data_IF_351568653613
#
_entry.id   IF_351568653613
#
_cell.length_a   1.000
_cell.length_b   1.000
_cell.length_c   1.000
_cell.angle_alpha   90.00
_cell.angle_beta   90.00
_cell.angle_gamma   90.00
#
_symmetry.space_group_name_H-M   'P 1'
#
loop_
_entity.id
_entity.type
_entity.pdbx_description
1 polymer ?
#
# COMPACT_ATOMS: atom_id res chain seq x y z
N UNK A 1 -13.18 5.96 -4.52
CA UNK A 1 -12.97 6.00 -3.19
C UNK A 1 -14.50 4.95 -2.85
N UNK A 2 -14.53 4.21 -2.52
CA UNK A 2 -15.66 3.29 -1.69
C UNK A 2 -16.55 3.63 -0.72
N UNK A 3 -17.48 4.04 -0.74
CA UNK A 3 -18.80 4.91 0.26
C UNK A 3 -19.53 3.55 0.82
N UNK A 4 -19.23 3.52 2.19
CA UNK A 4 -20.02 2.84 2.55
C UNK A 4 -21.99 2.43 2.27
N UNK A 5 -22.31 1.78 1.84
CA UNK A 5 -23.43 1.69 1.70
C UNK A 5 -23.97 2.30 2.42
N UNK A 6 -25.64 3.24 2.04
CA UNK A 6 -26.47 3.76 3.06
C UNK A 6 -27.31 2.54 3.53
N UNK A 7 -27.95 3.05 4.58
CA UNK A 7 -29.26 2.33 5.61
C UNK A 7 -30.04 2.24 4.36
N UNK A 8 -31.08 1.26 4.31
CA UNK A 8 -32.43 1.25 4.04
C UNK A 8 -33.28 2.77 3.83
N UNK A 9 -33.18 2.87 5.09
CA UNK A 9 -33.57 4.32 5.82
C UNK A 9 -33.23 5.41 5.48
N UNK A 10 -32.26 5.44 5.08
CA UNK A 10 -31.30 6.61 4.69
C UNK A 10 -31.45 6.79 3.26
N UNK A 11 -31.78 5.34 2.41
CA UNK A 11 -31.92 5.54 0.86
C UNK A 11 -33.23 5.91 0.78
N UNK A 12 -33.99 5.39 1.92
CA UNK A 12 -36.01 5.91 1.53
C UNK A 12 -35.74 7.53 1.96
N UNK A 13 -34.97 8.01 2.84
CA UNK A 13 -34.98 9.60 3.09
C UNK A 13 -33.98 10.46 1.67
N UNK A 14 -33.60 9.84 1.14
CA UNK A 14 -33.00 10.49 0.13
C UNK A 14 -33.78 10.52 -1.08
N UNK A 15 -34.90 9.63 -1.40
CA UNK A 15 -35.84 9.65 -2.39
C UNK A 15 -37.16 9.61 -1.95
N UNK A 16 -37.53 10.45 -0.99
CA UNK A 16 -38.85 11.02 -0.46
C UNK A 16 -39.08 12.12 -1.30
N UNK A 17 -38.19 13.21 -1.67
CA UNK A 17 -38.75 14.35 -2.56
C UNK A 17 -38.87 14.27 -3.83
N UNK A 18 -38.77 13.27 -4.32
CA UNK A 18 -38.80 13.23 -5.58
C UNK A 18 -39.95 11.95 -5.77
N UNK A 19 -40.85 11.47 -5.34
CA UNK A 19 -41.86 10.41 -4.62
C UNK A 19 -42.94 11.44 -5.88
N UNK A 20 -43.72 10.79 -7.15
CA UNK A 20 -45.17 11.69 -7.45
C UNK A 20 -46.05 11.22 -6.65
N UNK A 21 -46.95 12.33 -6.28
CA UNK A 21 -48.19 12.50 -5.39
C UNK A 21 -49.07 12.01 -6.37
N UNK A 22 -49.17 11.53 -7.54
CA UNK A 22 -50.39 10.74 -8.42
C UNK A 22 -50.06 9.37 -7.95
N UNK A 23 -49.17 8.47 -7.77
CA UNK A 23 -48.95 7.28 -7.84
C UNK A 23 -47.90 7.10 -6.33
N UNK A 24 -47.83 7.39 -5.35
CA UNK A 24 -46.61 7.45 -4.13
C UNK A 24 -45.94 6.28 -4.14
N UNK A 25 -46.82 4.73 -3.75
CA UNK A 25 -46.24 4.07 -3.25
C UNK A 25 -45.65 3.30 -4.07
N UNK A 26 -45.98 3.46 -5.70
CA UNK A 26 -44.85 2.44 -6.78
C UNK A 26 -44.18 3.52 -6.92
N UNK A 27 -44.16 5.19 -7.21
CA UNK A 27 -43.22 5.52 -7.24
C UNK A 27 -41.86 6.05 -6.52
N UNK A 28 -42.83 5.70 -5.49
CA UNK A 28 -41.61 5.56 -4.50
C UNK A 28 -40.84 3.86 -4.31
N UNK A 29 -41.56 3.26 -5.07
CA UNK A 29 -40.78 1.38 -4.75
C UNK A 29 -39.93 1.15 -6.32
N UNK A 30 -40.60 2.18 -7.43
CA UNK A 30 -39.77 2.03 -8.42
C UNK A 30 -38.84 2.53 -8.10
N UNK A 31 -38.53 3.90 -7.11
CA UNK A 31 -37.01 4.84 -7.20
C UNK A 31 -36.40 4.21 -6.16
N UNK A 32 -36.81 3.61 -5.13
CA UNK A 32 -36.27 2.79 -4.28
C UNK A 32 -35.45 1.68 -4.57
N UNK A 33 -36.21 0.63 -5.59
CA UNK A 33 -35.35 -0.44 -6.14
C UNK A 33 -34.70 -0.27 -6.72
N UNK A 34 -34.46 1.07 -8.43
CA UNK A 34 -33.52 1.46 -9.10
C UNK A 34 -32.36 2.16 -8.20
N UNK A 35 -32.68 2.51 -7.15
CA UNK A 35 -31.40 3.00 -5.94
C UNK A 35 -30.87 2.16 -5.27
N UNK A 36 -31.73 0.78 -4.95
CA UNK A 36 -30.92 -0.29 -4.54
C UNK A 36 -30.17 -1.08 -5.40
N UNK A 37 -30.56 -0.99 -6.76
CA UNK A 37 -30.06 -1.89 -7.57
C UNK A 37 -28.56 -1.17 -8.29
N UNK A 38 -28.88 0.36 -8.37
CA UNK A 38 -27.23 1.22 -8.21
C UNK A 38 -26.42 1.57 -6.79
N UNK A 39 -26.71 0.87 -5.48
CA UNK A 39 -26.26 0.97 -4.43
C UNK A 39 -25.76 -0.02 -3.47
N UNK A 40 -26.44 -0.81 -3.94
CA UNK A 40 -26.34 -2.39 -3.42
C UNK A 40 -25.26 -2.93 -4.09
N UNK A 41 -24.66 -2.61 -5.49
CA UNK A 41 -23.51 -3.61 -5.54
C UNK A 41 -22.27 -3.36 -4.21
N UNK A 42 -22.62 -4.20 -3.32
CA UNK A 42 -21.17 -4.45 -2.92
C UNK A 42 -19.93 -4.72 -2.93
N UNK A 43 -19.02 -3.95 -2.58
CA UNK A 43 -17.91 -4.41 -3.24
C UNK A 43 -17.45 -5.37 -2.90
N UNK A 44 -16.59 -6.74 -3.41
CA UNK A 44 -15.59 -7.63 -2.87
C UNK A 44 -15.02 -6.94 -1.15
N UNK A 45 -14.91 -5.85 -1.18
CA UNK A 45 -13.88 -5.23 -0.17
C UNK A 45 -15.28 -5.18 1.15
N UNK A 46 -16.30 -4.25 0.48
CA UNK A 46 -17.30 -4.60 1.41
C UNK A 46 -18.16 -5.60 2.24
N UNK A 47 -18.20 -6.72 1.14
CA UNK A 47 -18.28 -7.99 1.81
C UNK A 47 -17.61 -8.64 2.66
N UNK A 48 -16.20 -8.43 2.51
CA UNK A 48 -15.30 -8.89 3.13
C UNK A 48 -15.15 -8.05 4.81
N UNK A 49 -15.15 -6.83 4.82
CA UNK A 49 -15.43 -5.98 5.63
C UNK A 49 -16.68 -6.56 6.28
N UNK A 50 -17.34 -6.53 6.21
CA UNK A 50 -18.77 -7.39 7.23
C UNK A 50 -18.10 -8.51 7.67
N UNK A 51 -17.86 -9.73 7.03
CA UNK A 51 -17.30 -11.22 7.11
C UNK A 51 -16.33 -10.92 8.14
N UNK A 52 -15.18 -9.95 7.88
CA UNK A 52 -14.16 -9.84 9.38
C UNK A 52 -14.68 -8.89 10.25
N UNK A 53 -15.71 -8.96 10.47
CA UNK A 53 -16.39 -7.13 11.57
C UNK A 53 -15.37 -6.34 11.53
N UNK A 54 -14.42 -6.00 10.14
CA UNK A 54 -13.54 -4.57 10.16
C UNK A 54 -14.29 -3.27 9.60
N UNK A 55 -13.73 -2.57 10.28
CA UNK A 55 -14.04 -0.77 9.84
C UNK A 55 -13.83 -0.60 8.16
N UNK A 56 -15.04 -0.53 7.56
CA UNK A 56 -14.29 -0.05 5.87
C UNK A 56 -13.37 1.01 5.87
N UNK A 57 -11.99 0.51 5.30
CA UNK A 57 -11.20 1.24 5.12
C UNK A 57 -11.12 2.10 3.29
N UNK A 58 -10.95 3.40 3.86
CA UNK A 58 -10.72 4.19 2.79
C UNK A 58 -9.32 4.34 1.96
N UNK A 59 -9.16 3.62 1.05
CA UNK A 59 -7.86 3.38 0.60
C UNK A 59 -7.89 3.86 -0.67
N UNK A 60 -6.48 4.10 -1.68
CA UNK A 60 -6.21 4.00 -2.74
C UNK A 60 -6.16 2.39 -3.34
N UNK A 61 -7.10 2.12 -4.11
CA UNK A 61 -6.87 0.71 -5.40
C UNK A 61 -5.70 0.76 -6.20
N UNK A 62 -4.51 1.24 -5.91
CA UNK A 62 -3.44 1.36 -6.27
C UNK A 62 -2.38 0.55 -5.59
N UNK A 63 -2.03 -0.33 -5.69
CA UNK A 63 -1.36 -1.40 -4.87
C UNK A 63 0.09 -1.12 -5.49
N UNK A 64 1.37 -0.92 -5.35
CA UNK A 64 2.79 -0.98 -5.68
C UNK A 64 3.77 -1.90 -5.15
N UNK A 65 4.13 -3.06 -5.84
CA UNK A 65 4.66 -3.91 -5.28
C UNK A 65 5.96 -3.16 -4.75
N UNK A 66 6.83 -3.63 -3.56
CA UNK A 66 8.43 -3.13 -2.89
C UNK A 66 9.27 -4.02 -2.84
N UNK A 67 10.28 -4.76 -3.78
CA UNK A 67 11.18 -5.45 -3.78
C UNK A 67 11.94 -4.46 -2.73
N UNK A 68 12.19 -5.25 -1.52
CA UNK A 68 12.96 -5.35 -0.27
C UNK A 68 14.18 -6.00 -0.52
N UNK A 69 14.68 -6.54 -1.29
CA UNK A 69 15.91 -7.20 -1.39
C UNK A 69 17.09 -6.49 -1.72
N UNK A 70 18.62 -6.93 -0.85
CA UNK A 70 19.66 -6.07 -1.35
C UNK A 70 19.58 -5.64 -2.64
N UNK A 71 20.41 -4.87 -3.33
CA UNK A 71 20.36 -3.92 -4.74
C UNK A 71 20.63 -5.13 -5.59
N UNK A 72 21.78 -5.65 -5.32
CA UNK A 72 22.39 -6.48 -6.29
C UNK A 72 21.30 -8.14 -6.32
N UNK A 73 20.55 -8.20 -5.38
CA UNK A 73 19.55 -9.08 -6.06
C UNK A 73 17.85 -8.56 -6.44
N UNK A 74 17.79 -7.28 -6.48
CA UNK A 74 16.64 -6.86 -6.97
C UNK A 74 16.23 -7.16 -9.09
N UNK A 75 16.86 -7.92 -9.25
CA UNK A 75 16.69 -8.23 -10.54
C UNK A 75 17.35 -6.88 -11.54
N UNK A 76 18.73 -7.62 -12.49
CA UNK A 76 18.75 -6.59 -13.40
C UNK A 76 17.90 -6.84 -14.49
N UNK A 77 18.45 -5.20 -15.08
CA UNK A 77 17.18 -5.12 -16.43
C UNK A 77 17.45 -5.84 -17.10
N UNK A 78 16.03 -6.83 -17.41
CA UNK A 78 15.99 -7.80 -18.42
C UNK A 78 15.79 -7.33 -19.59
N UNK A 79 16.61 -7.75 -20.89
CA UNK A 79 16.59 -6.69 -22.36
C UNK A 79 15.71 -8.08 -22.34
N UNK A 80 14.44 -7.69 -22.82
CA UNK A 80 13.67 -8.22 -24.11
C UNK A 80 14.03 -8.78 -25.31
N UNK A 81 14.45 -9.45 -25.79
CA UNK A 81 14.80 -9.59 -27.13
C UNK A 81 13.42 -9.71 -27.86
N UNK A 82 13.00 -8.97 -28.39
CA UNK A 82 11.95 -9.26 -29.64
C UNK A 82 11.88 -7.99 -31.01
N UNK A 83 12.01 -8.61 -31.81
CA UNK A 83 11.92 -8.37 -33.21
C UNK A 83 11.24 -6.76 -33.62
N UNK A 84 10.76 -6.46 -32.46
CA UNK A 84 10.33 -4.48 -32.18
C UNK A 84 10.42 -4.06 -30.85
N UNK A 85 11.15 -3.20 -30.82
CA UNK A 85 11.87 -2.08 -29.57
C UNK A 85 12.19 -3.05 -28.70
N UNK A 86 13.71 -2.68 -28.65
CA UNK A 86 14.73 -3.19 -27.56
C UNK A 86 14.41 -2.10 -26.17
N UNK A 87 13.66 -2.66 -25.27
CA UNK A 87 12.89 -1.85 -24.47
C UNK A 87 13.99 -2.63 -23.10
N UNK A 88 14.95 -1.75 -22.47
CA UNK A 88 15.33 -2.47 -21.10
C UNK A 88 14.42 -2.32 -19.94
N UNK A 89 13.78 -2.91 -19.40
CA UNK A 89 12.96 -3.05 -18.42
C UNK A 89 13.98 -2.96 -16.92
N UNK A 90 14.05 -1.41 -16.79
CA UNK A 90 14.78 -0.96 -15.43
C UNK A 90 14.24 -1.18 -14.59
N UNK A 91 14.32 -1.76 -13.40
CA UNK A 91 13.51 -2.08 -12.26
C UNK A 91 13.27 -0.54 -11.70
N UNK A 92 12.49 -0.53 -10.75
CA UNK A 92 11.33 0.65 -9.93
C UNK A 92 12.97 1.18 -9.43
N UNK A 93 13.40 0.69 -8.00
CA UNK A 93 14.42 1.20 -7.93
C UNK A 93 15.67 1.92 -8.07
N UNK A 94 16.16 1.13 -9.75
CA UNK A 94 17.03 1.72 -10.26
C UNK A 94 16.76 3.10 -11.06
N UNK A 95 15.27 3.03 -11.19
CA UNK A 95 14.65 4.53 -11.90
C UNK A 95 14.79 5.75 -10.51
N UNK A 96 14.68 5.02 -9.50
CA UNK A 96 14.87 5.96 -8.70
C UNK A 96 16.10 6.38 -8.49
N UNK A 97 17.29 5.28 -8.60
CA UNK A 97 18.56 6.31 -8.09
C UNK A 97 19.06 6.69 -9.38
N UNK A 98 17.98 6.44 -10.85
CA UNK A 98 18.61 7.59 -11.76
C UNK A 98 17.43 8.83 -11.80
N UNK A 99 17.73 9.04 -10.37
CA UNK A 99 17.12 10.39 -10.45
C UNK A 99 17.54 11.42 -11.03
N UNK A 100 16.80 12.63 -11.50
CA UNK A 100 17.42 13.98 -11.55
C UNK A 100 17.80 14.62 -10.94
N UNK A 101 18.91 15.74 -10.58
CA UNK A 101 19.41 16.34 -9.77
C UNK A 101 18.18 17.25 -9.04
N UNK A 102 17.54 17.19 -9.66
CA UNK A 102 15.71 18.43 -9.07
C UNK A 102 14.89 18.09 -8.44
N UNK A 103 15.32 16.66 -8.09
CA UNK A 103 14.25 15.28 -7.41
C UNK A 103 15.78 15.32 -5.71
N UNK A 104 16.54 15.47 -6.31
CA UNK A 104 17.39 15.08 -5.07
C UNK A 104 16.82 14.92 -3.66
N UNK A 105 16.46 15.32 -3.02
CA UNK A 105 15.47 15.59 -1.97
C UNK A 105 14.47 14.38 -1.63
N UNK A 106 13.84 14.02 -2.94
CA UNK A 106 12.88 12.79 -2.92
C UNK A 106 13.31 11.49 -1.98
N UNK A 107 12.56 10.74 -0.97
CA UNK A 107 12.67 9.98 -0.65
C UNK A 107 12.09 8.85 -1.46
N UNK A 108 12.48 7.33 -0.89
CA UNK A 108 12.30 5.85 -1.65
C UNK A 108 10.37 6.17 -1.74
N UNK A 109 9.82 6.18 -0.40
CA UNK A 109 8.85 6.00 -0.02
C UNK A 109 8.39 7.34 -0.81
N UNK A 110 8.37 8.11 -1.01
CA UNK A 110 7.53 9.80 -1.52
C UNK A 110 7.44 9.03 -2.92
N UNK A 111 8.63 8.72 -3.24
CA UNK A 111 8.54 8.77 -5.27
C UNK A 111 7.84 7.21 -5.06
N UNK A 112 7.54 6.34 -4.55
CA UNK A 112 6.95 5.20 -4.56
C UNK A 112 5.33 5.21 -4.42
N UNK A 113 5.19 6.12 -3.62
CA UNK A 113 3.87 6.28 -2.67
C UNK A 113 3.33 7.47 -4.13
N UNK A 114 3.78 8.31 -4.49
CA UNK A 114 3.02 9.70 -4.85
C UNK A 114 3.98 9.83 -6.74
N UNK A 115 4.68 9.23 -7.31
CA UNK A 115 4.95 9.16 -8.52
C UNK A 115 5.41 8.22 -9.77
N UNK A 116 4.66 8.69 -10.98
CA UNK A 116 4.86 8.40 -12.13
C UNK A 116 5.77 7.92 -12.64
N UNK A 117 6.54 6.53 -13.61
CA UNK A 117 7.55 6.81 -14.41
C UNK A 117 7.30 6.35 -15.27
N UNK A 118 6.08 6.43 -16.12
CA UNK A 118 5.32 5.63 -17.05
C UNK A 118 6.14 6.29 -18.65
N UNK A 119 6.78 7.19 -18.53
CA UNK A 119 7.45 7.27 -20.25
C UNK A 119 8.69 6.59 -20.51
N UNK A 120 8.71 6.40 -21.73
CA UNK A 120 9.23 5.23 -21.85
C UNK A 120 10.83 5.84 -22.46
N UNK A 121 10.68 7.28 -22.00
CA UNK A 121 12.20 8.29 -21.46
C UNK A 121 12.72 8.22 -20.35
N UNK A 122 12.26 7.56 -19.30
CA UNK A 122 12.54 7.22 -17.83
C UNK A 122 13.11 8.88 -17.56
N UNK A 123 12.86 9.88 -17.97
CA UNK A 123 13.76 11.46 -17.65
C UNK A 123 11.98 12.09 -17.21
N UNK A 124 11.22 11.81 -17.15
CA UNK A 124 9.96 12.82 -17.55
C UNK A 124 8.97 11.96 -16.08
N UNK A 125 9.09 12.16 -14.71
CA UNK A 125 8.68 11.96 -13.87
C UNK A 125 7.57 12.69 -13.68
N UNK A 126 6.20 12.21 -13.58
CA UNK A 126 4.86 13.10 -12.88
C UNK A 126 4.52 12.40 -11.70
N UNK A 127 4.20 13.95 -10.99
CA UNK A 127 3.55 13.62 -9.46
C UNK A 127 2.31 12.83 -9.71
N UNK A 128 1.90 11.59 -8.68
CA UNK A 128 0.69 11.05 -9.15
C UNK A 128 -0.46 12.12 -8.74
N UNK A 129 -2.03 12.31 -9.21
CA UNK A 129 -2.52 13.42 -9.32
C UNK A 129 -2.48 14.31 -8.17
N UNK A 130 -2.54 15.11 -7.74
CA UNK A 130 -2.65 16.03 -6.77
C UNK A 130 -3.73 15.53 -5.74
N UNK A 131 -4.74 15.55 -6.07
CA UNK A 131 -6.28 14.83 -5.88
C UNK A 131 -5.88 13.31 -5.52
N UNK A 132 -5.27 12.29 -6.33
CA UNK A 132 -5.25 11.37 -5.83
C UNK A 132 -4.65 10.97 -4.50
N UNK A 133 -4.92 10.16 -3.71
CA UNK A 133 -4.32 9.38 -2.42
C UNK A 133 -3.15 8.76 -2.60
N UNK A 134 -2.19 8.35 -1.59
CA UNK A 134 -0.73 8.07 -1.63
C UNK A 134 -1.07 6.50 -2.38
N UNK A 135 -0.37 5.56 -3.15
CA UNK A 135 -0.46 3.99 -3.03
C UNK A 135 -0.25 3.63 -2.13
N UNK A 136 -1.03 2.24 -1.85
CA UNK A 136 -0.74 1.29 -1.22
C UNK A 136 0.52 0.24 -1.21
N UNK A 137 1.82 0.61 -0.35
CA UNK A 137 2.90 -0.16 -0.72
C UNK A 137 2.99 -1.23 -0.15
N UNK A 138 3.17 -2.68 -1.28
CA UNK A 138 3.43 -3.85 -0.83
C UNK A 138 4.75 -4.63 -1.02
N UNK A 139 5.41 -4.47 0.35
CA UNK A 139 6.28 -4.89 0.65
C UNK A 139 6.52 -6.41 0.68
N UNK A 140 7.74 -6.69 -0.43
CA UNK A 140 8.36 -8.16 -0.16
C UNK A 140 9.89 -8.14 -0.60
N UNK A 141 10.96 -8.89 0.18
CA UNK A 141 9.97 -9.60 1.67
C UNK A 141 9.85 -8.98 2.77
N UNK A 142 9.11 -9.33 3.60
CA UNK A 142 9.12 -8.29 5.13
C UNK A 142 10.32 -9.44 5.74
N UNK A 143 11.50 -8.68 6.51
CA UNK A 143 12.08 -9.03 6.99
C UNK A 143 11.77 -8.65 8.53
N UNK A 144 12.44 -9.57 9.35
CA UNK A 144 12.03 -9.75 10.88
C UNK A 144 12.18 -8.18 11.46
N UNK A 145 11.21 -7.61 12.03
CA UNK A 145 11.53 -6.65 13.30
C UNK A 145 12.40 -7.03 14.51
N UNK A 146 12.44 -8.16 14.81
CA UNK A 146 13.33 -8.29 16.37
C UNK A 146 14.88 -8.41 16.10
N UNK A 147 15.39 -7.31 16.84
CA UNK A 147 16.56 -6.84 16.94
C UNK A 147 17.38 -7.99 17.29
N UNK A 148 16.69 -9.39 17.86
CA UNK A 148 17.61 -10.70 18.05
C UNK A 148 17.99 -11.23 16.81
N UNK A 149 17.09 -11.34 15.77
CA UNK A 149 17.21 -12.12 14.65
C UNK A 149 17.98 -11.33 13.69
N UNK A 150 18.36 -12.82 12.81
CA UNK A 150 19.72 -12.59 12.08
C UNK A 150 19.14 -11.96 10.26
N UNK A 151 17.80 -11.47 10.39
CA UNK A 151 17.50 -10.75 9.27
C UNK A 151 17.08 -9.00 9.94
N UNK A 152 17.12 -8.86 10.86
CA UNK A 152 17.52 -7.37 11.41
C UNK A 152 17.93 -6.53 11.18
N UNK A 153 19.00 -6.75 10.22
CA UNK A 153 19.95 -5.78 9.93
C UNK A 153 19.53 -5.44 8.50
N UNK A 154 18.71 -6.65 7.41
CA UNK A 154 18.23 -6.30 6.64
C UNK A 154 16.84 -5.37 6.84
N UNK A 155 16.17 -5.85 7.40
CA UNK A 155 14.70 -4.97 8.55
C UNK A 155 15.55 -3.27 8.28
N UNK A 156 16.26 -2.95 9.14
CA UNK A 156 16.67 -1.85 9.65
C UNK A 156 17.27 -1.25 8.38
N UNK A 157 17.87 -2.14 6.96
CA UNK A 157 18.70 -1.30 5.84
C UNK A 157 17.15 -0.75 4.81
N UNK A 158 16.01 -1.43 5.34
CA UNK A 158 14.55 -1.10 4.21
C UNK A 158 14.06 -0.03 4.92
N UNK A 159 14.28 0.28 6.61
CA UNK A 159 13.59 0.93 7.26
C UNK A 159 14.43 2.53 6.63
N UNK A 160 15.78 2.66 6.42
CA UNK A 160 16.93 3.84 5.84
C UNK A 160 16.76 3.94 4.62
N UNK A 161 16.15 3.00 3.69
CA UNK A 161 16.10 3.21 2.21
C UNK A 161 14.61 3.73 2.01
N UNK A 162 13.87 3.96 3.11
CA UNK A 162 12.26 4.58 3.04
C UNK A 162 12.80 5.62 3.38
N UNK A 163 13.16 5.79 4.52
CA UNK A 163 13.44 6.98 4.90
C UNK A 163 14.60 8.14 4.74
N UNK A 164 15.14 8.11 4.09
CA UNK A 164 16.09 8.97 3.52
C UNK A 164 16.14 8.74 1.61
N UNK A 165 16.63 10.52 1.66
CA UNK A 165 17.06 10.45 -0.06
C UNK A 165 18.56 9.82 0.15
N UNK A 166 18.91 8.91 -1.38
CA UNK A 166 19.74 8.59 -1.62
C UNK A 166 20.38 8.35 -3.26
N UNK A 167 21.08 8.42 -3.42
CA UNK A 167 21.33 8.09 -4.74
C UNK A 167 21.89 6.90 -5.57
N UNK A 168 22.85 6.25 -4.04
CA UNK A 168 23.70 5.06 -3.88
C UNK A 168 23.28 4.09 -2.80
N UNK A 169 23.17 3.08 -2.94
CA UNK A 169 22.60 2.51 -2.10
C UNK A 169 24.07 2.06 -0.48
N UNK A 170 25.02 2.29 -1.49
CA UNK A 170 26.04 2.53 0.25
C UNK A 170 25.59 3.59 0.95
N UNK A 171 24.86 4.51 0.19
CA UNK A 171 24.68 5.65 1.15
C UNK A 171 24.25 5.39 2.53
N UNK A 172 22.97 4.41 2.61
CA UNK A 172 22.17 4.25 3.80
C UNK A 172 22.69 3.60 4.68
N UNK A 173 23.99 3.50 4.79
CA UNK A 173 24.61 3.29 6.47
C UNK A 173 25.24 4.99 6.61
N UNK A 174 24.92 5.82 5.98
CA UNK A 174 25.64 7.00 6.75
C UNK A 174 24.47 8.04 7.46
N UNK A 175 24.19 8.06 8.21
CA UNK A 175 23.57 9.58 8.91
C UNK A 175 24.04 10.65 9.06
N UNK A 176 24.02 11.79 8.58
CA UNK A 176 24.27 13.40 8.74
C UNK A 176 25.83 13.04 8.45
N UNK A 177 26.13 11.99 7.71
CA UNK A 177 27.73 12.26 6.80
C UNK A 177 28.59 11.51 7.51
N UNK A 178 28.15 10.39 8.81
CA UNK A 178 29.19 9.64 9.45
C UNK A 178 28.22 7.99 8.81
N UNK A 179 29.62 7.34 8.52
CA UNK A 179 29.28 5.87 8.16
C UNK A 179 29.26 5.25 9.25
N UNK A 180 28.06 4.31 9.28
CA UNK A 180 28.25 2.90 10.63
C UNK A 180 28.58 1.85 10.13
N UNK A 181 28.74 0.64 10.81
CA UNK A 181 29.16 -0.65 10.56
C UNK A 181 28.39 -1.24 10.14
N UNK A 182 26.97 -1.24 10.48
CA UNK A 182 25.73 -2.13 10.12
C UNK A 182 24.60 -1.15 9.84
N UNK A 183 23.58 -1.50 9.41
CA UNK A 183 22.19 -0.91 8.67
C UNK A 183 21.24 -0.84 10.64
N UNK A 184 21.61 -1.62 11.56
CA UNK A 184 21.19 -1.82 12.74
C UNK A 184 21.29 -0.63 13.74
N UNK A 185 23.20 -0.17 13.62
CA UNK A 185 23.81 1.02 14.16
C UNK A 185 23.18 2.88 13.85
N UNK A 186 23.11 2.05 12.35
CA UNK A 186 22.85 3.52 11.44
C UNK A 186 21.60 3.85 11.73
N UNK A 187 20.52 2.60 11.88
CA UNK A 187 18.71 3.12 12.50
C UNK A 187 18.69 3.35 13.51
N UNK A 188 19.59 3.19 15.03
CA UNK A 188 19.49 3.21 15.92
C UNK A 188 20.00 4.51 16.13
N UNK A 189 20.43 5.69 15.31
CA UNK A 189 21.16 6.83 15.86
C UNK A 189 20.22 7.59 14.46
N UNK A 190 19.69 7.11 13.31
CA UNK A 190 18.69 7.97 12.75
C UNK A 190 17.49 8.07 13.77
N UNK A 191 16.82 7.00 13.77
CA UNK A 191 15.53 7.34 14.77
C UNK A 191 15.64 7.70 16.01
N UNK A 192 16.44 8.00 16.58
CA UNK A 192 16.62 8.65 17.65
C UNK A 192 16.72 10.02 17.41
N UNK A 193 16.85 10.96 15.98
CA UNK A 193 17.69 11.96 15.95
C UNK A 193 16.52 12.32 14.96
N UNK A 194 16.24 11.92 13.68
CA UNK A 194 15.30 11.93 13.02
C UNK A 194 12.99 11.71 12.99
N UNK A 195 12.69 12.09 12.62
CA UNK A 195 11.25 12.22 12.50
C UNK A 195 10.73 11.56 11.20
N UNK A 196 10.47 10.58 10.47
CA UNK A 196 9.92 9.76 9.90
C UNK A 196 8.36 9.47 9.51
N UNK A 197 8.25 9.70 8.22
CA UNK A 197 6.37 9.52 8.29
C UNK A 197 6.16 7.86 8.64
N UNK A 198 4.89 7.37 8.66
CA UNK A 198 4.98 6.16 9.01
C UNK A 198 4.60 5.74 7.60
N UNK A 199 6.00 4.28 7.03
CA UNK A 199 6.12 3.71 6.16
C UNK A 199 4.89 1.95 5.88
N UNK A 200 4.52 2.37 7.42
CA UNK A 200 3.72 0.88 6.93
C UNK A 200 4.32 -0.23 6.92
N UNK A 201 6.11 -0.67 7.39
CA UNK A 201 6.78 -1.54 6.87
C UNK A 201 6.60 -2.51 7.84
N UNK A 202 6.88 -1.82 9.19
CA UNK A 202 6.98 -2.29 11.02
C UNK A 202 7.69 -1.43 11.17
N UNK A 203 7.36 -1.96 12.58
CA UNK A 203 8.38 -0.94 13.42
C UNK A 203 8.75 -1.96 14.39
N UNK A 204 10.48 -1.97 14.85
CA UNK A 204 11.38 -2.49 15.84
C UNK A 204 10.66 -3.14 17.39
N UNK A 205 10.83 -4.26 17.41
CA UNK A 205 9.95 -5.21 18.62
C UNK A 205 8.08 -4.86 18.52
N UNK A 206 7.82 -4.97 17.02
CA UNK A 206 6.19 -4.86 17.00
C UNK A 206 5.97 -6.36 17.03
N UNK A 207 5.27 -7.13 18.08
CA UNK A 207 4.29 -8.10 17.73
C UNK A 207 4.42 -8.76 16.46
N UNK A 208 4.20 -9.92 15.79
CA UNK A 208 3.55 -10.43 14.58
C UNK A 208 2.58 -10.48 14.76
N UNK A 209 1.95 -9.73 13.82
CA UNK A 209 0.54 -9.96 13.70
C UNK A 209 0.23 -11.18 12.62
N UNK A 210 0.07 -12.42 12.99
CA UNK A 210 0.03 -13.46 12.82
C UNK A 210 -1.53 -13.64 12.86
N UNK A 211 -1.89 -14.29 11.85
CA UNK A 211 -3.34 -14.20 12.12
C UNK A 211 -3.57 -15.53 13.09
N UNK A 212 -4.19 -15.35 14.32
CA UNK A 212 -4.25 -16.30 15.23
C UNK A 212 -4.79 -18.28 14.52
N UNK A 213 -4.31 -19.06 14.62
CA UNK A 213 -4.64 -19.73 13.83
C UNK A 213 -5.35 -20.48 14.49
N UNK A 214 -6.34 -20.38 15.72
CA UNK A 214 -7.76 -20.81 15.97
C UNK A 214 -8.52 -20.08 15.22
N UNK A 215 -8.59 -18.83 14.84
CA UNK A 215 -9.58 -18.04 14.23
C UNK A 215 -10.21 -19.06 13.39
N UNK A 216 -9.69 -19.81 12.82
CA UNK A 216 -10.48 -20.25 11.08
C UNK A 216 -10.45 -22.04 11.77
N UNK A 217 -10.34 -22.70 12.71
CA UNK A 217 -10.84 -23.73 13.52
C UNK A 217 -12.34 -23.79 13.33
N UNK A 218 -12.98 -24.54 12.37
CA UNK A 218 -14.17 -24.81 12.39
C UNK A 218 -14.71 -25.86 13.42
N UNK A 219 -15.58 -24.67 14.14
CA UNK A 219 -16.74 -25.66 15.43
C UNK A 219 -17.58 -26.98 14.43
N UNK A 220 -16.64 -27.94 15.07
CA UNK A 220 -17.53 -29.48 14.45
C UNK A 220 -18.22 -29.91 15.43
N UNK A 221 -19.52 -29.26 15.28
CA UNK A 221 -20.74 -29.35 16.16
C UNK A 221 -20.98 -31.08 15.58
N UNK A 222 -20.34 -31.67 16.40
CA UNK A 222 -20.59 -33.17 16.29
C UNK A 222 -22.51 -33.50 16.43
N UNK A 223 -23.33 -34.01 15.41
CA UNK A 223 -24.54 -34.05 15.43
C UNK A 223 -24.80 -34.60 16.72
N UNK A 224 -25.53 -34.28 17.83
CA UNK A 224 -26.17 -34.88 18.62
C UNK A 224 -27.06 -36.08 18.28
N UNK A 225 -26.67 -37.60 18.09
CA UNK A 225 -27.55 -38.49 18.06
C UNK A 225 -28.81 -38.45 18.87
N UNK A 226 -29.95 -38.45 18.37
CA UNK A 226 -31.18 -38.81 18.72
C UNK A 226 -31.48 -40.24 18.72
#
# INVERSE_FOLDING_TARGET
MEKRTDSYAGLGRQILPYVSHQNPLLSFASRLMNKLLGERDFSGQEICHILLNCQLQEGTRVIRAVDCRPYEQQGRSLRLQGDHDDGEVVGIYEKYLSCLPLHEELTYLDFLANWNTSKRDGRKWTRWSRQAKPRVLYYFPRYKSNPRHHQYDDFCRVKLMLAHSHRDPSELRKIDGIEYDSYASAAEVCYAKHQHPDDYYGTPDAEERRPDPDEFEEELHEPELL
#
